data_IF_708369966530
#
_entry.id   IF_708369966530
#
_cell.length_a   1.000
_cell.length_b   1.000
_cell.length_c   1.000
_cell.angle_alpha   90.00
_cell.angle_beta   90.00
_cell.angle_gamma   90.00
#
_symmetry.space_group_name_H-M   'P 1'
#
loop_
_entity.id
_entity.type
_entity.pdbx_description
1 polymer ?
#
# COMPACT_ATOMS: atom_id res chain seq x y z
N UNK A 1 -6.38 -10.13 1.63
CA UNK A 1 -5.51 -9.93 2.31
C UNK A 1 -4.04 -9.77 2.67
N UNK A 2 -3.56 -9.24 3.63
CA UNK A 2 -1.95 -9.26 3.42
C UNK A 2 -1.46 -11.30 4.32
N UNK A 3 -1.30 -12.07 3.95
CA UNK A 3 -0.76 -12.60 3.84
C UNK A 3 0.15 -12.70 5.41
N UNK A 4 0.00 -13.41 6.30
CA UNK A 4 1.16 -13.53 7.60
C UNK A 4 2.42 -13.66 7.15
N UNK A 5 2.94 -14.19 6.59
CA UNK A 5 4.20 -14.16 5.76
C UNK A 5 4.95 -12.80 5.36
N UNK A 6 4.22 -12.66 4.12
CA UNK A 6 4.58 -11.30 3.55
C UNK A 6 4.45 -9.82 4.83
N UNK A 7 3.81 -9.53 5.81
CA UNK A 7 3.84 -9.15 7.00
C UNK A 7 5.26 -9.06 7.75
N UNK A 8 5.55 -10.31 8.14
CA UNK A 8 6.69 -10.51 8.75
C UNK A 8 8.06 -10.23 8.21
N UNK A 9 8.70 -10.42 7.17
CA UNK A 9 9.34 -9.79 6.39
C UNK A 9 9.18 -8.38 6.28
N UNK A 10 8.29 -7.50 6.27
CA UNK A 10 8.16 -5.99 6.00
C UNK A 10 8.79 -5.52 7.70
N UNK A 11 7.92 -6.29 8.49
CA UNK A 11 8.11 -5.77 9.76
C UNK A 11 9.60 -5.83 10.09
N UNK A 12 10.39 -6.88 9.64
CA UNK A 12 12.10 -7.06 10.01
C UNK A 12 12.84 -6.47 9.48
N UNK A 13 12.41 -6.27 7.88
CA UNK A 13 13.23 -4.79 7.07
C UNK A 13 13.00 -3.67 7.96
N UNK A 14 11.68 -2.87 8.39
CA UNK A 14 11.67 -1.81 8.72
C UNK A 14 11.63 -1.55 10.45
N UNK A 15 11.71 -2.36 11.09
CA UNK A 15 11.82 -2.68 12.39
C UNK A 15 13.57 -1.80 12.81
N UNK A 16 13.10 -0.93 13.63
CA UNK A 16 14.32 -0.22 14.52
C UNK A 16 14.76 -1.14 15.79
N UNK A 17 13.95 -2.21 16.01
CA UNK A 17 14.24 -3.09 17.47
C UNK A 17 13.93 -4.39 17.35
N UNK A 18 14.72 -4.87 17.92
CA UNK A 18 13.55 -6.43 17.82
C UNK A 18 12.58 -6.47 17.85
N UNK A 19 11.81 -5.78 19.20
CA UNK A 19 10.74 -5.74 19.64
C UNK A 19 9.71 -4.53 18.78
N UNK A 20 10.54 -3.69 17.81
CA UNK A 20 9.53 -2.66 17.49
C UNK A 20 8.45 -3.26 16.73
N UNK A 21 7.21 -3.54 16.54
CA UNK A 21 6.24 -3.64 15.95
C UNK A 21 5.03 -2.54 15.33
N UNK A 22 5.51 -1.68 16.35
CA UNK A 22 4.62 -0.31 16.54
C UNK A 22 5.49 0.65 15.62
N UNK A 23 6.83 1.10 15.27
CA UNK A 23 7.29 1.84 14.72
C UNK A 23 6.54 2.97 13.69
N UNK A 24 6.86 3.90 13.72
CA UNK A 24 6.20 4.70 12.42
C UNK A 24 6.40 4.40 10.78
N UNK A 25 8.44 3.62 11.11
CA UNK A 25 8.54 2.84 9.66
C UNK A 25 7.89 1.69 9.62
N UNK A 26 7.71 0.77 10.21
CA UNK A 26 6.72 -0.23 9.95
C UNK A 26 5.55 0.08 9.54
N UNK A 27 4.65 0.72 10.23
CA UNK A 27 3.26 1.01 10.03
C UNK A 27 3.26 1.25 8.85
N UNK A 28 4.39 2.43 7.88
CA UNK A 28 4.29 3.17 6.54
C UNK A 28 4.43 2.36 5.79
N UNK A 29 5.59 1.12 6.00
CA UNK A 29 5.91 0.35 5.15
C UNK A 29 4.52 -0.95 4.79
N UNK A 30 3.90 -1.11 6.01
CA UNK A 30 2.42 -2.11 5.73
C UNK A 30 1.76 -1.59 5.31
N UNK A 31 1.18 0.27 5.69
CA UNK A 31 0.52 0.48 4.44
C UNK A 31 1.07 0.64 3.46
N UNK A 32 2.52 0.36 3.06
CA UNK A 32 2.32 0.94 1.86
C UNK A 32 2.76 0.15 0.24
N UNK A 33 3.04 -1.31 1.14
CA UNK A 33 2.66 -2.72 0.94
C UNK A 33 0.87 -2.68 0.28
N UNK A 34 0.45 -2.68 1.55
CA UNK A 34 -1.37 -2.38 1.55
C UNK A 34 -1.91 -1.75 0.42
N UNK A 35 -0.89 -0.07 -0.18
CA UNK A 35 -2.28 0.10 -0.94
C UNK A 35 -1.39 -0.33 -2.59
N UNK A 36 0.16 -1.03 -2.66
CA UNK A 36 0.53 -1.62 -3.84
C UNK A 36 -0.84 -2.71 -4.04
N UNK A 37 -0.85 -3.27 -3.41
CA UNK A 37 -1.99 -4.37 -3.50
C UNK A 37 -3.62 -4.10 -4.06
N UNK A 38 -4.14 -2.89 -3.02
CA UNK A 38 -5.33 -2.48 -3.38
C UNK A 38 -5.11 -1.57 -4.84
N UNK A 39 -3.77 -1.23 -5.15
CA UNK A 39 -4.29 -0.20 -6.76
C UNK A 39 -4.03 -1.31 -7.61
N UNK A 40 -3.12 -2.47 -7.22
CA UNK A 40 -2.89 -3.67 -8.76
C UNK A 40 -4.46 -3.98 -8.57
N UNK A 41 -5.54 -4.38 -7.35
CA UNK A 41 -6.84 -4.82 -7.19
C UNK A 41 -7.69 -4.09 -8.32
N UNK A 42 -7.33 -2.50 -8.29
CA UNK A 42 -8.68 -1.76 -8.82
C UNK A 42 -7.96 -1.29 -10.59
N UNK A 43 -6.82 -1.82 -10.92
CA UNK A 43 -6.68 -1.67 -12.07
C UNK A 43 -7.19 -3.18 -12.89
N UNK A 44 -7.36 -4.07 -12.52
CA UNK A 44 -8.19 -4.94 -12.34
C UNK A 44 -9.58 -4.77 -12.46
N UNK A 45 -10.20 -3.77 -11.36
CA UNK A 45 -11.60 -3.41 -10.77
C UNK A 45 -12.16 -2.69 -10.56
N UNK A 46 -12.10 -1.86 -11.41
CA UNK A 46 -12.05 -0.13 -11.37
C UNK A 46 -12.94 0.36 -10.94
N UNK A 47 -13.81 -0.48 -10.67
CA UNK A 47 -15.54 -0.15 -10.32
C UNK A 47 -15.98 -0.35 -8.60
N UNK A 48 -14.63 -0.90 -8.06
CA UNK A 48 -15.12 -1.57 -6.66
C UNK A 48 -14.50 -0.52 -6.14
N UNK A 49 -16.39 0.16 -5.71
CA UNK A 49 -16.05 1.45 -5.00
C UNK A 49 -15.55 0.94 -3.15
N UNK A 50 -15.80 -0.12 -2.74
CA UNK A 50 -15.17 -0.30 -1.36
C UNK A 50 -13.59 -0.56 -1.41
N UNK A 51 -13.05 -0.75 -2.47
CA UNK A 51 -11.61 -1.13 -2.64
C UNK A 51 -11.22 0.43 -2.53
N UNK A 52 -11.52 1.03 -3.48
CA UNK A 52 -11.34 2.87 -3.96
C UNK A 52 -11.51 3.63 -1.97
N UNK A 53 -12.52 2.91 -1.55
CA UNK A 53 -12.91 3.78 -0.13
C UNK A 53 -11.25 3.30 0.78
N UNK A 54 -11.13 1.88 0.69
CA UNK A 54 -9.83 1.59 1.06
C UNK A 54 -8.55 2.06 1.01
N UNK A 55 -8.38 2.59 0.11
CA UNK A 55 -7.24 3.05 -0.97
C UNK A 55 -7.12 4.54 -0.36
N UNK A 56 -8.14 5.67 -0.28
CA UNK A 56 -8.15 6.59 0.03
C UNK A 56 -8.08 6.87 1.72
N UNK A 57 -8.84 6.05 2.70
CA UNK A 57 -7.99 6.07 3.83
C UNK A 57 -6.75 5.50 4.20
N UNK A 58 -5.93 4.27 3.27
CA UNK A 58 -4.75 4.17 3.91
C UNK A 58 -3.35 5.04 2.98
N UNK A 59 -4.55 5.88 2.28
CA UNK A 59 -3.56 7.57 1.54
C UNK A 59 -3.53 8.36 2.86
N UNK A 60 -4.37 8.23 3.38
CA UNK A 60 -4.48 9.43 4.49
C UNK A 60 -3.86 9.28 5.78
N UNK A 61 -3.48 7.58 5.82
CA UNK A 61 -3.02 7.34 6.89
C UNK A 61 -1.52 7.76 7.17
N UNK A 62 -1.33 7.05 5.68
CA UNK A 62 0.00 6.92 5.00
C UNK A 62 0.75 8.73 5.19
N UNK A 63 0.03 9.58 4.98
CA UNK A 63 0.17 10.86 4.90
C UNK A 63 0.28 11.75 6.50
N UNK A 64 -0.47 11.10 7.50
CA UNK A 64 -0.38 11.74 8.45
C UNK A 64 0.45 10.89 9.20
N UNK A 65 0.92 9.70 9.20
CA UNK A 65 2.50 9.08 9.25
C UNK A 65 3.30 9.93 9.23
N UNK A 66 3.66 10.24 8.18
CA UNK A 66 4.52 11.15 7.44
C UNK A 66 4.90 12.23 7.75
N UNK A 67 3.78 12.93 8.35
CA UNK A 67 3.33 14.53 8.81
C UNK A 67 4.12 14.14 9.75
N UNK A 68 3.29 13.66 10.54
CA UNK A 68 4.39 13.36 12.26
C UNK A 68 5.80 13.12 12.23
N UNK A 69 6.33 11.93 11.70
CA UNK A 69 7.84 12.32 11.65
C UNK A 69 8.43 13.25 10.83
N UNK A 70 7.89 14.08 9.71
CA UNK A 70 8.59 15.41 9.55
C UNK A 70 8.40 16.40 10.86
N UNK A 71 7.26 16.16 11.43
CA UNK A 71 7.84 17.09 12.38
C UNK A 71 8.32 16.72 14.02
N UNK A 72 8.59 15.86 13.89
CA UNK A 72 9.28 15.11 15.65
C UNK A 72 10.78 14.49 14.87
N UNK A 73 11.07 13.83 14.15
CA UNK A 73 12.61 13.63 13.57
C UNK A 73 12.52 13.49 11.67
N UNK A 74 13.02 15.04 11.92
CA UNK A 74 13.01 15.38 10.31
C UNK A 74 14.02 14.33 9.49
N UNK A 75 15.19 14.18 10.23
CA UNK A 75 16.04 12.61 9.47
C UNK A 75 15.26 11.39 9.29
N UNK A 76 14.55 10.67 9.93
CA UNK A 76 13.79 9.52 9.82
C UNK A 76 12.92 9.94 9.08
N UNK A 77 12.28 10.71 8.80
CA UNK A 77 11.37 11.20 7.74
C UNK A 77 11.83 11.04 6.36
N UNK A 78 13.81 11.87 6.11
CA UNK A 78 13.92 11.45 4.89
C UNK A 78 14.53 9.91 4.85
N UNK A 79 15.14 9.53 5.60
CA UNK A 79 15.35 7.92 5.39
C UNK A 79 14.69 7.44 5.15
N UNK A 80 13.14 7.57 5.57
CA UNK A 80 12.06 6.60 4.89
C UNK A 80 11.76 6.63 4.01
N UNK A 81 11.40 8.53 3.44
CA UNK A 81 10.88 8.66 2.09
C UNK A 81 12.15 8.06 1.23
N UNK A 82 13.21 8.07 1.40
CA UNK A 82 14.64 7.33 0.51
C UNK A 82 14.23 5.91 0.35
N UNK A 83 14.51 5.05 1.46
CA UNK A 83 13.81 3.87 1.03
C UNK A 83 12.12 3.52 1.02
N UNK A 84 11.28 4.18 1.00
CA UNK A 84 10.05 4.14 0.47
C UNK A 84 9.83 4.59 -1.36
N UNK A 85 11.26 5.44 -1.79
CA UNK A 85 10.89 5.96 -2.56
C UNK A 85 9.59 7.07 -2.89
N UNK A 86 9.21 7.64 -1.81
CA UNK A 86 8.13 8.81 -1.88
C UNK A 86 8.30 9.82 -2.34
N UNK A 87 8.28 9.93 -3.86
CA UNK A 87 8.52 11.55 -4.21
C UNK A 87 7.62 12.62 -3.31
N UNK A 88 8.10 14.11 -2.97
CA UNK A 88 6.88 14.86 -2.50
C UNK A 88 6.76 15.39 -3.62
N UNK A 89 5.98 15.25 -4.14
CA UNK A 89 5.73 16.62 -5.60
C UNK A 89 4.72 16.23 -7.08
N UNK A 90 5.22 14.70 -7.46
CA UNK A 90 4.51 14.34 -7.99
C UNK A 90 2.92 13.37 -8.35
N UNK A 91 2.08 13.81 -8.96
CA UNK A 91 0.68 13.03 -8.91
C UNK A 91 1.16 11.31 -8.29
N UNK A 92 0.58 10.95 -7.27
CA UNK A 92 1.26 9.14 -6.97
C UNK A 92 0.43 8.56 -8.22
N UNK A 93 1.46 7.85 -8.67
CA UNK A 93 1.46 7.14 -10.08
C UNK A 93 0.11 5.78 -9.61
N UNK A 94 -0.99 6.38 -8.95
CA UNK A 94 -1.80 5.52 -8.25
C UNK A 94 -3.30 6.08 -8.15
N UNK A 95 -2.95 7.31 -8.54
CA UNK A 95 -4.30 8.77 -8.50
C UNK A 95 -5.05 8.08 -9.74
N UNK A 96 -6.63 7.80 -9.07
CA UNK A 96 -7.09 6.89 -10.03
C UNK A 96 -8.19 7.73 -10.70
N UNK A 97 -8.16 9.43 -10.83
CA UNK A 97 -8.50 10.61 -10.85
C UNK A 97 -7.79 11.19 -12.27
N UNK A 98 -6.81 10.80 -12.37
CA UNK A 98 -6.02 11.83 -13.80
C UNK A 98 -5.69 10.64 -14.83
N UNK A 99 -6.47 10.33 -15.29
CA UNK A 99 -5.98 9.82 -17.03
C UNK A 99 -7.48 8.63 -17.07
N UNK A 100 -8.28 8.98 -18.17
CA UNK A 100 -9.21 8.48 -19.30
C UNK A 100 -9.58 6.52 -18.99
N UNK A 101 -10.10 6.00 -17.95
CA UNK A 101 -10.53 4.74 -17.92
C UNK A 101 -10.19 3.83 -19.29
N UNK A 102 -9.25 2.78 -19.27
CA UNK A 102 -9.30 2.25 -20.33
C UNK A 102 -11.05 1.79 -20.67
N UNK A 103 -11.24 1.80 -22.04
CA UNK A 103 -12.52 1.01 -22.17
C UNK A 103 -12.77 -0.38 -22.09
N UNK A 104 -13.79 -0.70 -21.02
CA UNK A 104 -14.43 -2.05 -21.58
C UNK A 104 -13.35 -3.28 -21.82
N UNK A 105 -12.86 -3.88 -20.62
CA UNK A 105 -12.87 -5.25 -20.80
C UNK A 105 -12.96 -5.76 -19.56
N UNK A 106 -14.13 -6.58 -19.58
CA UNK A 106 -14.33 -7.01 -18.04
C UNK A 106 -13.07 -8.06 -17.82
N UNK A 107 -12.79 -8.76 -16.89
CA UNK A 107 -12.07 -10.02 -17.07
C UNK A 107 -12.64 -11.33 -16.85
N UNK A 108 -12.43 -11.99 -17.60
CA UNK A 108 -12.88 -13.10 -17.87
C UNK A 108 -13.75 -14.02 -15.90
N UNK A 109 -14.36 -14.12 -15.78
CA UNK A 109 -14.33 -15.00 -14.58
C UNK A 109 -13.76 -15.77 -14.66
N UNK A 110 -12.70 -16.14 -13.67
CA UNK A 110 -11.42 -17.03 -12.75
C UNK A 110 -12.44 -18.70 -12.78
N UNK A 111 -12.21 -19.74 -13.91
CA UNK A 111 -12.68 -20.24 -13.58
C UNK A 111 -12.36 -21.09 -11.82
N UNK A 112 -13.20 -21.81 -11.28
CA UNK A 112 -12.72 -22.07 -9.75
C UNK A 112 -11.12 -23.20 -10.45
N UNK A 113 -10.88 -22.86 -9.09
CA UNK A 113 -9.60 -23.81 -8.87
C UNK A 113 -10.34 -25.02 -8.48
N UNK A 114 -9.78 -25.85 -9.47
CA UNK A 114 -10.01 -27.61 -9.21
C UNK A 114 -9.47 -28.00 -8.43
N UNK A 115 -9.90 -28.25 -6.86
CA UNK A 115 -9.44 -28.82 -5.87
C UNK A 115 -8.96 -30.40 -6.59
N UNK A 116 -7.93 -30.85 -5.85
CA UNK A 116 -7.17 -32.06 -6.19
C UNK A 116 -8.14 -32.89 -5.13
N UNK A 117 -8.06 -34.31 -5.77
CA UNK A 117 -8.39 -35.23 -4.96
C UNK A 117 -8.76 -36.36 -5.75
N UNK A 118 -8.73 -37.04 -6.77
CA UNK A 118 -8.97 -38.51 -6.30
C UNK A 118 -7.69 -39.50 -6.47
#
# INVERSE_FOLDING_TARGET
MLEKESKGEIVEQFRLKEDDTGSVEVQVALVTERLKRLTEHLKLYSHDCHSRHALLKLVGKRKRLLAYLSRTEPERHQSLSAKLNLVKGGPHPLDPLSGEGPGERRPSPQPPLSGEGL
#
